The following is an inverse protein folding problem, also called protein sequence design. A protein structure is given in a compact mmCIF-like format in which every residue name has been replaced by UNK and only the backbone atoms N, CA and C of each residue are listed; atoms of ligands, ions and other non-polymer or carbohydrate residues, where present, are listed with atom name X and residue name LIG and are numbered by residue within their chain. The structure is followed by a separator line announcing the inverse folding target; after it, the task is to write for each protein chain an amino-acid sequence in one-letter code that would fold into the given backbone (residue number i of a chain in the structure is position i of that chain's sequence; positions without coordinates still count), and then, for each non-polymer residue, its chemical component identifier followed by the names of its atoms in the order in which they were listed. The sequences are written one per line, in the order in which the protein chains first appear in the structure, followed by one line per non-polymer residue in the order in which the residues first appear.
data_IF_560696618410
#
_entry.id   IF_560696618410
#
_cell.length_a   1.000
_cell.length_b   1.000
_cell.length_c   1.000
_cell.angle_alpha   90.00
_cell.angle_beta   90.00
_cell.angle_gamma   90.00
#
_symmetry.space_group_name_H-M   'P 1'
#
loop_
_entity.id
_entity.type
_entity.pdbx_description
1 polymer ?
#
# COMPACT_ATOMS: atom_id res chain seq x y z
N UNK A 1 16.52 -30.69 8.05
CA UNK A 1 15.25 -30.78 9.12
C UNK A 1 14.06 -30.71 8.59
N UNK A 2 12.96 -31.45 9.10
CA UNK A 2 11.55 -31.39 8.48
C UNK A 2 11.53 -29.77 9.58
N UNK A 3 10.62 -29.49 8.82
CA UNK A 3 10.34 -28.10 9.21
C UNK A 3 8.46 -27.74 8.96
N UNK A 4 7.92 -28.02 9.97
CA UNK A 4 6.06 -27.87 9.46
C UNK A 4 6.00 -26.31 10.32
N UNK A 5 5.04 -25.70 8.89
CA UNK A 5 5.35 -24.51 9.38
C UNK A 5 3.10 -23.97 8.78
N UNK A 6 2.81 -23.19 10.13
CA UNK A 6 1.42 -23.10 10.26
C UNK A 6 0.97 -21.55 10.07
N UNK A 7 0.69 -21.21 9.00
CA UNK A 7 -0.17 -20.18 9.01
C UNK A 7 -1.29 -19.14 9.57
N UNK A 8 -1.17 -18.67 10.30
CA UNK A 8 -2.55 -18.10 10.71
C UNK A 8 -3.21 -16.48 10.40
N UNK A 9 -4.10 -16.13 10.29
CA UNK A 9 -4.13 -14.83 9.56
C UNK A 9 -5.79 -14.15 10.25
N UNK A 10 -5.85 -13.13 10.28
CA UNK A 10 -7.48 -12.26 10.47
C UNK A 10 -7.82 -11.79 9.58
N UNK A 11 -6.56 -11.12 9.07
CA UNK A 11 -6.40 -10.29 7.13
C UNK A 11 -7.28 -10.91 6.36
N UNK A 12 -8.34 -10.09 5.95
CA UNK A 12 -9.46 -11.02 5.17
C UNK A 12 -8.14 -10.88 3.78
N UNK A 13 -8.52 -12.37 2.89
CA UNK A 13 -7.48 -12.67 1.56
C UNK A 13 -8.13 -11.82 0.67
N UNK A 14 -7.39 -11.08 -0.20
CA UNK A 14 -7.90 -10.24 -1.50
C UNK A 14 -8.61 -8.93 -1.17
N UNK A 15 -8.68 -8.35 0.13
CA UNK A 15 -9.35 -7.42 0.36
C UNK A 15 -8.46 -5.80 0.23
N UNK A 16 -7.27 -5.64 -0.18
CA UNK A 16 -6.32 -4.85 -0.27
C UNK A 16 -5.78 -4.25 0.98
N UNK A 17 -5.63 -5.01 1.83
CA UNK A 17 -5.26 -5.48 3.05
C UNK A 17 -3.75 -5.61 3.27
N UNK A 18 -3.09 -6.26 2.07
CA UNK A 18 -2.26 -6.22 2.45
C UNK A 18 -1.69 -7.43 2.73
N UNK A 19 -2.50 -8.55 2.64
CA UNK A 19 -2.37 -9.90 2.90
C UNK A 19 -1.12 -10.55 2.79
N UNK A 20 -0.83 -10.83 1.17
CA UNK A 20 0.30 -11.33 0.75
C UNK A 20 1.79 -11.22 1.40
N UNK A 21 2.03 -9.60 1.53
CA UNK A 21 2.94 -8.57 1.85
C UNK A 21 3.15 -9.61 3.41
N UNK A 22 1.90 -9.16 4.18
CA UNK A 22 2.05 -9.26 5.61
C UNK A 22 2.46 -10.87 5.50
N UNK A 23 1.34 -12.25 5.11
CA UNK A 23 2.53 -13.38 5.24
C UNK A 23 4.14 -13.41 4.73
N UNK A 24 4.51 -12.87 3.67
CA UNK A 24 5.70 -13.03 3.22
C UNK A 24 6.76 -12.46 4.03
N UNK A 25 6.21 -11.20 4.71
CA UNK A 25 7.05 -10.61 5.93
C UNK A 25 7.41 -11.38 7.29
N UNK A 26 6.20 -12.31 7.73
CA UNK A 26 6.00 -12.50 8.76
C UNK A 26 6.73 -14.52 8.55
N UNK A 27 6.84 -14.42 7.30
CA UNK A 27 7.28 -16.03 6.98
C UNK A 27 8.95 -15.29 6.87
N UNK A 28 9.67 -14.95 6.55
CA UNK A 28 10.55 -14.67 5.74
C UNK A 28 11.44 -13.96 7.70
N UNK A 29 10.63 -13.50 8.90
CA UNK A 29 10.91 -13.00 10.03
C UNK A 29 11.32 -14.73 10.67
N UNK A 30 10.46 -15.30 10.36
CA UNK A 30 10.39 -16.89 11.33
C UNK A 30 11.39 -17.44 10.79
N UNK A 31 11.50 -17.30 9.51
CA UNK A 31 12.68 -18.49 9.03
C UNK A 31 14.26 -17.96 8.95
N UNK A 32 14.96 -16.60 9.34
CA UNK A 32 15.41 -16.28 9.26
C UNK A 32 15.74 -16.22 11.00
N UNK A 33 15.18 -16.14 11.33
CA UNK A 33 15.42 -16.55 12.98
C UNK A 33 15.71 -17.49 13.28
N UNK A 34 14.52 -18.81 12.91
CA UNK A 34 14.61 -20.22 13.21
C UNK A 34 16.53 -20.61 12.74
N UNK A 35 16.42 -20.24 11.13
CA UNK A 35 17.72 -20.51 10.62
C UNK A 35 19.01 -19.45 11.50
N UNK A 36 18.87 -18.98 12.76
CA UNK A 36 19.87 -18.36 13.27
C UNK A 36 20.39 -17.62 12.28
N UNK A 37 20.02 -16.30 11.45
CA UNK A 37 20.62 -15.45 10.40
C UNK A 37 19.47 -14.34 10.56
N UNK A 38 19.01 -13.62 11.16
CA UNK A 38 18.36 -12.48 11.66
C UNK A 38 18.95 -11.32 10.30
N UNK A 39 17.50 -11.37 10.44
CA UNK A 39 17.77 -10.18 8.82
C UNK A 39 17.39 -8.70 9.43
N UNK A 40 17.59 -7.69 9.20
CA UNK A 40 17.37 -6.31 9.31
C UNK A 40 16.28 -6.03 8.73
N UNK A 41 15.34 -5.02 8.99
CA UNK A 41 14.36 -4.74 8.53
C UNK A 41 14.16 -4.33 6.72
N UNK A 42 15.77 -3.98 6.58
CA UNK A 42 16.19 -3.30 4.89
C UNK A 42 15.84 -4.71 3.97
N UNK A 43 16.43 -5.94 4.73
CA UNK A 43 16.75 -6.99 4.64
C UNK A 43 15.48 -7.47 3.94
N UNK A 44 15.01 -7.26 4.87
CA UNK A 44 13.73 -8.38 5.07
C UNK A 44 12.50 -7.53 3.96
N UNK A 45 12.44 -6.12 3.64
CA UNK A 45 11.57 -5.25 3.04
C UNK A 45 11.90 -5.74 1.87
N UNK A 46 13.30 -5.71 1.32
CA UNK A 46 13.76 -6.32 0.13
C UNK A 46 13.73 -7.69 -0.06
N UNK A 47 13.62 -8.67 -0.01
CA UNK A 47 13.42 -9.89 -0.35
C UNK A 47 11.95 -10.21 0.08
N UNK A 48 10.91 -9.59 0.46
CA UNK A 48 9.35 -9.01 0.31
C UNK A 48 9.23 -8.60 -1.08
N UNK A 49 9.66 -7.86 -1.67
CA UNK A 49 9.52 -7.21 -2.61
C UNK A 49 9.98 -8.03 -3.89
N UNK A 50 11.03 -8.40 -3.68
CA UNK A 50 11.72 -9.73 -4.56
C UNK A 50 10.15 -10.81 -5.23
N UNK A 51 9.69 -11.42 -3.82
CA UNK A 51 8.31 -12.18 -3.59
C UNK A 51 7.26 -11.40 -4.16
N UNK A 52 6.94 -10.21 -4.31
CA UNK A 52 5.43 -9.53 -4.73
C UNK A 52 6.14 -9.47 -6.57
N UNK A 53 7.16 -9.13 -6.98
CA UNK A 53 7.34 -9.55 -8.26
C UNK A 53 7.10 -10.63 -9.14
N UNK A 54 7.12 -12.05 -7.90
CA UNK A 54 7.10 -13.23 -8.85
C UNK A 54 5.30 -13.29 -9.08
N UNK A 55 5.00 -12.22 -8.04
CA UNK A 55 3.10 -13.06 -7.61
C UNK A 55 2.39 -11.42 -8.86
N UNK A 56 2.95 -10.77 -8.80
CA UNK A 56 2.02 -9.11 -9.32
C UNK A 56 3.00 -8.45 -10.11
N UNK A 57 4.15 -8.88 -11.10
CA UNK A 57 5.15 -8.79 -12.06
C UNK A 57 5.74 -7.28 -11.85
N UNK A 58 4.95 -6.12 -11.77
CA UNK A 58 5.31 -5.07 -11.06
C UNK A 58 4.61 -4.31 -10.22
N UNK A 59 5.25 -4.76 -8.85
CA UNK A 59 4.22 -4.45 -7.24
C UNK A 59 4.91 -2.98 -7.64
N UNK A 60 4.45 -2.14 -6.43
CA UNK A 60 4.39 -0.76 -5.98
C UNK A 60 5.72 -0.48 -5.31
N UNK A 61 5.52 -1.73 -4.46
CA UNK A 61 6.53 -1.60 -3.01
C UNK A 61 6.17 -1.41 -1.64
N UNK A 62 4.56 -0.24 -2.05
CA UNK A 62 3.94 -0.29 -0.66
C UNK A 62 3.76 -0.98 0.28
N UNK A 63 2.86 -2.05 0.21
CA UNK A 63 2.85 -3.24 1.15
C UNK A 63 3.77 -3.86 1.82
N UNK A 64 4.62 -4.47 0.90
CA UNK A 64 5.73 -4.77 1.53
C UNK A 64 6.48 -3.97 2.81
N UNK A 65 6.44 -2.65 2.31
CA UNK A 65 7.29 -1.77 3.11
C UNK A 65 6.35 -1.19 4.28
N UNK A 66 4.87 -0.85 3.89
CA UNK A 66 4.34 -0.61 5.18
C UNK A 66 4.09 -1.71 6.17
N UNK A 67 4.12 -3.08 6.18
CA UNK A 67 4.11 -4.24 6.88
C UNK A 67 5.40 -4.54 7.26
N UNK A 68 6.77 -4.08 6.69
CA UNK A 68 8.14 -4.56 7.26
C UNK A 68 8.06 -3.68 8.52
N UNK A 69 8.09 -2.37 8.03
CA UNK A 69 8.12 -1.20 8.78
C UNK A 69 7.13 -0.60 10.29
N UNK A 70 6.40 -1.38 10.00
CA UNK A 70 4.79 -1.18 10.86
C UNK A 70 4.69 -0.08 11.15
N UNK A 71 5.01 0.98 10.78
CA UNK A 71 4.72 2.50 10.86
C UNK A 71 4.11 3.16 9.18
N UNK A 72 3.43 4.63 9.76
CA UNK A 72 3.20 4.99 8.61
C UNK A 72 3.98 5.11 7.93
N UNK A 73 4.15 5.29 6.36
CA UNK A 73 5.26 5.67 5.41
C UNK A 73 4.51 6.44 4.97
N UNK A 74 5.31 7.53 3.97
CA UNK A 74 5.07 8.06 2.84
C UNK A 74 5.70 7.66 1.70
N UNK A 75 5.23 7.30 1.26
CA UNK A 75 6.30 6.72 -0.30
C UNK A 75 6.30 6.74 -1.35
N UNK A 76 7.08 7.22 -2.41
CA UNK A 76 7.61 7.50 -3.43
C UNK A 76 8.44 6.92 -4.17
N UNK A 77 7.79 6.09 -5.55
CA UNK A 77 8.60 4.57 -6.04
C UNK A 77 9.89 5.79 -6.23
N UNK A 78 11.20 4.63 -6.38
CA UNK A 78 12.90 5.07 -6.64
C UNK A 78 12.94 5.97 -5.56
N UNK A 79 12.81 6.29 -4.41
CA UNK A 79 12.93 7.37 -3.47
C UNK A 79 12.85 6.65 -2.02
N UNK A 80 14.01 6.95 -1.07
CA UNK A 80 14.11 6.77 0.16
C UNK A 80 13.19 6.78 1.21
N UNK A 81 12.44 5.73 1.73
CA UNK A 81 11.06 5.54 2.66
C UNK A 81 11.37 6.49 3.74
N UNK A 82 10.45 7.30 3.82
CA UNK A 82 10.34 8.18 4.42
C UNK A 82 9.38 7.47 5.99
N UNK A 83 9.60 7.24 6.79
CA UNK A 83 8.79 6.89 8.36
C UNK A 83 8.06 8.58 8.72
N UNK A 84 6.89 8.62 8.92
CA UNK A 84 6.42 9.62 9.83
C UNK A 84 5.44 8.99 11.37
N UNK A 85 5.34 10.41 12.17
CA UNK A 85 4.61 10.19 13.06
C UNK A 85 3.12 10.21 13.36
N UNK A 86 2.54 9.52 14.00
CA UNK A 86 0.73 10.00 13.84
C UNK A 86 0.76 10.99 15.08
N UNK A 87 0.60 12.05 15.21
CA UNK A 87 0.78 13.17 16.58
C UNK A 87 -0.64 12.59 17.02
N UNK A 88 -1.86 12.17 17.13
CA UNK A 88 -3.02 11.96 17.71
C UNK A 88 -3.44 10.72 17.40
N UNK A 89 -4.09 9.47 17.82
CA UNK A 89 -4.93 8.66 17.74
C UNK A 89 -6.24 9.17 16.93
N UNK A 90 -6.72 8.62 15.85
CA UNK A 90 -7.95 8.50 15.36
C UNK A 90 -8.33 7.44 14.82
N UNK A 91 -9.90 7.12 14.74
CA UNK A 91 -10.22 6.05 14.17
C UNK A 91 -10.26 6.38 12.63
N UNK A 92 -10.10 4.96 12.11
CA UNK A 92 -10.65 5.09 10.28
C UNK A 92 -11.17 3.54 10.45
N UNK A 93 -12.39 4.12 9.44
CA UNK A 93 -13.82 2.96 9.08
C UNK A 93 -13.08 2.48 8.19
N UNK A 94 -13.21 1.19 7.66
CA UNK A 94 -13.02 0.69 6.66
C UNK A 94 -14.75 -0.22 6.11
N UNK A 95 -14.36 -0.03 5.01
CA UNK A 95 -15.51 -0.33 3.97
C UNK A 95 -15.21 -1.90 3.33
N UNK A 96 -15.63 -2.72 3.08
CA UNK A 96 -15.18 -4.24 2.17
C UNK A 96 -16.30 -3.96 1.32
N UNK A 97 -16.32 -3.61 -0.09
CA UNK A 97 -17.45 -3.84 -0.76
C UNK A 97 -17.68 -5.24 -1.21
N UNK A 98 -16.72 -6.23 -0.80
CA UNK A 98 -16.80 -7.78 -1.15
C UNK A 98 -16.41 -8.03 -2.36
N UNK A 99 -16.37 -6.95 -3.07
CA UNK A 99 -16.06 -7.17 -4.90
C UNK A 99 -14.53 -7.48 -5.11
N UNK A 100 -13.91 -8.24 -5.50
CA UNK A 100 -12.65 -8.62 -5.91
C UNK A 100 -12.03 -7.85 -7.49
N UNK A 101 -11.20 -7.26 -7.05
CA UNK A 101 -10.84 -6.78 -8.42
C UNK A 101 -9.01 -6.76 -8.20
N UNK A 102 -9.32 -7.42 -9.68
CA UNK A 102 -7.73 -7.80 -9.76
C UNK A 102 -6.39 -6.20 -9.98
N UNK A 103 -5.64 -6.09 -9.13
CA UNK A 103 -5.05 -4.84 -9.01
C UNK A 103 -3.90 -4.49 -10.45
N UNK A 104 -3.69 -6.13 -11.39
CA UNK A 104 -3.15 -5.97 -12.32
C UNK A 104 -4.60 -5.18 -13.64
N UNK A 105 -5.58 -5.37 -13.33
CA UNK A 105 -6.50 -5.07 -14.53
C UNK A 105 -6.92 -4.19 -14.17
N UNK A 106 -7.19 -3.41 -12.64
CA UNK A 106 -7.27 -2.01 -12.52
C UNK A 106 -6.12 -0.76 -13.03
N UNK A 107 -4.70 -1.57 -13.08
CA UNK A 107 -3.57 -0.57 -13.21
C UNK A 107 -3.29 -0.55 -14.70
N UNK A 108 -3.72 -1.58 -15.56
CA UNK A 108 -3.70 -1.70 -17.02
C UNK A 108 -4.92 -0.56 -17.18
N UNK A 109 -5.84 -0.38 -16.66
CA UNK A 109 -6.63 0.17 -17.17
C UNK A 109 -6.24 1.99 -17.28
N UNK A 110 -5.95 2.10 -15.93
CA UNK A 110 -5.14 3.28 -15.72
C UNK A 110 -4.39 3.68 -16.70
N UNK A 111 -2.99 2.35 -16.82
CA UNK A 111 -2.53 3.34 -17.78
C UNK A 111 -3.00 3.04 -19.72
N UNK A 112 -3.77 2.74 -19.96
CA UNK A 112 -5.23 3.04 -21.44
C UNK A 112 -5.29 4.40 -21.51
N UNK A 113 -5.68 4.37 -20.28
CA UNK A 113 -6.19 6.15 -20.21
C UNK A 113 -4.65 7.16 -20.27
N UNK A 114 -3.79 6.99 -19.40
CA UNK A 114 -2.71 7.42 -19.59
C UNK A 114 -2.08 7.56 -21.12
N UNK A 115 -2.23 6.37 -21.52
CA UNK A 115 -1.43 6.22 -22.85
C UNK A 115 -2.68 6.96 -24.06
N UNK A 116 -3.84 7.16 -23.76
CA UNK A 116 -4.84 7.66 -25.12
C UNK A 116 -4.55 9.41 -24.41
N UNK A 117 -4.25 9.93 -23.74
CA UNK A 117 -4.01 11.45 -23.36
C UNK A 117 -3.32 11.59 -22.11
N UNK A 118 -1.86 11.38 -22.11
CA UNK A 118 -0.98 11.93 -21.57
C UNK A 118 -0.99 13.55 -20.35
N UNK A 119 -1.62 14.24 -21.43
CA UNK A 119 -1.43 15.49 -20.52
C UNK A 119 -2.58 15.53 -19.45
N UNK A 120 -3.81 15.15 -20.03
CA UNK A 120 -4.99 15.09 -19.17
C UNK A 120 -4.45 14.17 -17.84
N UNK A 121 -3.76 13.23 -18.31
CA UNK A 121 -3.59 12.34 -16.64
C UNK A 121 -2.84 12.25 -15.51
N UNK A 122 -1.58 13.12 -16.45
CA UNK A 122 -0.66 13.23 -15.89
C UNK A 122 -0.54 14.55 -14.77
N UNK A 123 -1.65 15.50 -15.33
CA UNK A 123 -2.40 16.36 -14.07
C UNK A 123 -3.50 15.82 -13.28
N UNK A 124 -4.20 14.53 -13.45
CA UNK A 124 -4.72 13.84 -12.32
C UNK A 124 -3.88 13.02 -11.81
N UNK A 125 -2.67 13.05 -11.98
CA UNK A 125 -1.89 12.42 -11.11
C UNK A 125 -0.98 13.47 -10.48
N UNK A 126 -0.66 14.31 -10.31
CA UNK A 126 -0.08 15.97 -10.02
C UNK A 126 -1.52 15.74 -8.87
N UNK A 127 -2.89 15.94 -9.22
CA UNK A 127 -3.63 16.02 -8.22
C UNK A 127 -3.85 14.83 -7.12
N UNK A 128 -3.02 14.05 -7.71
CA UNK A 128 -3.16 12.86 -6.13
C UNK A 128 -2.43 12.87 -5.54
N UNK A 129 -1.09 13.33 -6.18
CA UNK A 129 -0.03 13.40 -5.74
C UNK A 129 0.47 14.67 -4.39
N UNK A 130 -0.62 15.79 -5.06
CA UNK A 130 -0.65 16.75 -3.99
C UNK A 130 -1.56 16.84 -2.82
N UNK A 131 -2.95 15.57 -3.17
CA UNK A 131 -3.81 15.22 -1.76
C UNK A 131 -2.70 14.61 -0.59
N UNK A 132 -1.75 13.63 -1.24
CA UNK A 132 -1.16 12.80 -0.39
C UNK A 132 0.12 13.49 0.25
N UNK A 133 0.09 14.94 -0.19
CA UNK A 133 1.37 15.40 0.63
C UNK A 133 0.42 16.27 1.91
N UNK A 134 -0.64 16.78 1.13
CA UNK A 134 -1.75 17.77 2.14
C UNK A 134 -1.92 16.18 3.59
N UNK A 135 -2.57 15.33 3.06
CA UNK A 135 -3.29 14.32 3.98
C UNK A 135 -1.87 14.09 4.87
N UNK A 136 -0.24 14.07 4.65
CA UNK A 136 0.54 13.62 5.47
C UNK A 136 0.40 14.73 6.67
N UNK A 137 0.58 15.91 6.04
CA UNK A 137 0.69 17.05 6.92
C UNK A 137 -0.71 17.15 8.09
N UNK A 138 -1.33 16.71 7.65
CA UNK A 138 -2.74 17.10 8.57
C UNK A 138 -2.46 15.68 9.36
N UNK A 139 -2.35 14.38 9.00
CA UNK A 139 -1.77 13.46 10.10
C UNK A 139 -0.80 13.90 10.55
N UNK A 140 0.31 14.37 10.33
CA UNK A 140 1.08 14.87 11.49
C UNK A 140 1.29 15.89 12.17
N UNK A 141 0.43 17.09 12.42
CA UNK A 141 -0.06 17.74 12.73
C UNK A 141 -1.75 17.56 13.44
N UNK A 142 -2.80 16.31 13.00
CA UNK A 142 -3.62 15.90 13.69
C UNK A 142 -4.71 16.97 13.43
N UNK A 143 -5.15 16.95 12.53
CA UNK A 143 -6.04 17.93 11.96
C UNK A 143 -7.03 16.83 10.60
N UNK A 144 -8.02 15.92 11.77
CA UNK A 144 -8.83 14.90 11.48
C UNK A 144 -9.84 15.34 10.28
N UNK A 145 -10.40 16.87 10.59
CA UNK A 145 -11.27 16.84 9.77
C UNK A 145 -11.37 16.92 8.06
N UNK A 146 -9.99 17.89 7.79
CA UNK A 146 -9.09 18.42 6.75
C UNK A 146 -8.72 17.09 6.00
N UNK A 147 -8.28 16.32 7.00
CA UNK A 147 -8.00 14.45 6.62
C UNK A 147 -8.92 13.70 5.74
N UNK A 148 -10.13 13.90 6.59
CA UNK A 148 -11.69 13.45 5.37
C UNK A 148 -12.16 14.08 4.38
N UNK A 149 -11.94 15.64 4.34
CA UNK A 149 -12.07 15.87 3.10
C UNK A 149 -10.79 15.59 1.86
N UNK A 150 -9.63 15.82 2.24
CA UNK A 150 -8.57 15.01 1.27
C UNK A 150 -9.25 13.74 1.20
N UNK A 151 -9.65 12.65 1.72
CA UNK A 151 -9.90 11.27 1.21
C UNK A 151 -11.05 11.63 0.37
N UNK A 152 -11.98 12.30 0.46
CA UNK A 152 -13.20 12.45 -0.81
C UNK A 152 -13.01 12.90 -1.56
N UNK A 153 -11.58 13.99 -1.75
CA UNK A 153 -10.81 14.11 -2.97
C UNK A 153 -10.22 13.35 -3.64
N UNK A 154 -9.63 12.22 -2.78
CA UNK A 154 -8.57 11.50 -3.54
C UNK A 154 -9.77 9.92 -4.14
N UNK A 155 -10.77 9.92 -3.34
CA UNK A 155 -11.54 9.13 -3.87
C UNK A 155 -12.09 9.55 -5.11
N UNK A 156 -12.57 11.11 -5.39
CA UNK A 156 -13.33 11.99 -6.72
C UNK A 156 -12.44 11.60 -7.87
N UNK A 157 -11.04 11.19 -7.35
CA UNK A 157 -9.72 11.25 -8.37
C UNK A 157 -10.14 9.76 -9.27
N UNK A 158 -9.93 8.91 -7.87
CA UNK A 158 -9.98 7.36 -8.22
C UNK A 158 -11.09 6.76 -9.05
N UNK A 159 -12.17 7.44 -9.30
CA UNK A 159 -13.57 7.92 -9.92
C UNK A 159 -13.38 7.63 -11.35
N UNK A 160 -12.77 9.28 -11.44
CA UNK A 160 -12.04 9.63 -12.67
C UNK A 160 -11.39 8.54 -13.68
N UNK A 161 -10.57 8.23 -12.48
CA UNK A 161 -9.71 7.08 -13.08
C UNK A 161 -10.44 5.42 -13.49
N UNK A 162 -11.52 5.41 -12.98
CA UNK A 162 -12.37 4.30 -13.13
C UNK A 162 -11.92 3.02 -12.23
N UNK A 163 -11.46 3.33 -11.14
CA UNK A 163 -10.87 2.35 -10.20
C UNK A 163 -11.00 2.84 -8.56
N UNK A 164 -12.48 3.33 -8.89
CA UNK A 164 -13.55 3.50 -7.81
C UNK A 164 -14.39 3.16 -7.93
N UNK A 165 -15.57 2.65 -6.90
CA UNK A 165 -17.23 2.48 -7.15
C UNK A 165 -17.47 3.52 -7.17
N UNK A 166 -18.87 4.14 -7.38
CA UNK A 166 -19.93 5.43 -6.62
C UNK A 166 -20.08 5.50 -5.31
N UNK A 167 -20.19 3.62 -4.60
CA UNK A 167 -20.71 3.63 -3.99
C UNK A 167 -19.74 4.01 -2.72
#
# INVERSE_FOLDING_TARGET
PNLDITITSTIPVASGLGSGAAVTVAMTRALSSHLNHPMTDEEVNAFAYEIEKLHHGTPSGIDNTVVTYAKPVYFVKGQPIETFNVRKPFTIVIGDTGISALTKESVGDVRKLWEADHAKWESVFDEVGETVKQARIRIEIGEWKELGELMDQNHALLQKMTVSSPE
#
